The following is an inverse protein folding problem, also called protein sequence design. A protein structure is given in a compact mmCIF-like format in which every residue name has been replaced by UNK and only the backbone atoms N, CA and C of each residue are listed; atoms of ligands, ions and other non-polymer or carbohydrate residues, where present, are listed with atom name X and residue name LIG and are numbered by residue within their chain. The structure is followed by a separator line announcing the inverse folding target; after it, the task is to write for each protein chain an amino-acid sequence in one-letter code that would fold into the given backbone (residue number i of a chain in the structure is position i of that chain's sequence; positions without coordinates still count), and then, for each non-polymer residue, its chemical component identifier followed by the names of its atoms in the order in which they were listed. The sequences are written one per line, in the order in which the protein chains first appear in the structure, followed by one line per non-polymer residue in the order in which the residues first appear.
data_IF_716635337194
#
_entry.id   IF_716635337194
#
_cell.length_a   1.000
_cell.length_b   1.000
_cell.length_c   1.000
_cell.angle_alpha   90.00
_cell.angle_beta   90.00
_cell.angle_gamma   90.00
#
_symmetry.space_group_name_H-M   'P 1'
#
loop_
_entity.id
_entity.type
_entity.pdbx_description
1 polymer ?
#
# COMPACT_ATOMS: atom_id res chain seq x y z
N UNK A 1 -26.49 9.79 -12.60
CA UNK A 1 -26.17 8.36 -11.86
C UNK A 1 -24.62 7.75 -12.11
N UNK A 2 -24.05 8.07 -11.38
CA UNK A 2 -22.34 7.42 -11.32
C UNK A 2 -22.81 6.17 -12.28
N UNK A 3 -21.72 6.45 -13.16
CA UNK A 3 -21.41 4.63 -13.76
C UNK A 3 -20.90 3.67 -12.54
N UNK A 4 -20.87 2.65 -12.33
CA UNK A 4 -20.90 1.57 -11.81
C UNK A 4 -19.27 1.22 -12.07
N UNK A 5 -18.43 1.89 -11.10
CA UNK A 5 -16.67 1.75 -11.41
C UNK A 5 -16.39 0.79 -11.78
N UNK A 6 -17.14 -0.46 -11.37
CA UNK A 6 -16.37 -1.96 -10.94
C UNK A 6 -16.67 -2.99 -11.80
N UNK A 7 -17.41 -2.64 -13.04
CA UNK A 7 -17.99 -2.97 -14.34
C UNK A 7 -17.40 -2.65 -15.48
N UNK A 8 -16.72 -1.78 -15.52
CA UNK A 8 -15.98 -1.19 -16.79
C UNK A 8 -15.12 -2.27 -17.74
N UNK A 9 -15.61 -3.07 -18.36
CA UNK A 9 -14.26 -4.06 -19.03
C UNK A 9 -13.44 -2.66 -19.57
N UNK A 10 -11.63 -3.06 -19.12
CA UNK A 10 -10.64 -2.31 -19.48
C UNK A 10 -10.09 -3.30 -19.95
N UNK A 11 -9.88 -2.86 -21.34
CA UNK A 11 -9.04 -3.48 -22.41
C UNK A 11 -7.40 -2.86 -21.80
N UNK A 12 -6.63 -4.20 -21.42
CA UNK A 12 -5.42 -3.76 -21.11
C UNK A 12 -4.34 -4.23 -21.93
N UNK A 13 -3.03 -3.89 -21.42
CA UNK A 13 -2.07 -4.21 -22.00
C UNK A 13 -1.88 -5.36 -22.17
N UNK A 14 -0.86 -6.37 -23.27
CA UNK A 14 -0.71 -7.85 -23.21
C UNK A 14 0.04 -7.64 -21.94
N UNK A 15 0.11 -9.36 -20.99
CA UNK A 15 0.89 -9.45 -19.78
C UNK A 15 -0.44 -9.34 -18.64
N UNK A 16 -1.12 -8.43 -18.98
CA UNK A 16 -1.89 -7.67 -17.73
C UNK A 16 -3.37 -8.14 -17.76
N UNK A 17 -3.53 -9.10 -16.55
CA UNK A 17 -4.71 -9.38 -16.24
C UNK A 17 -5.95 -8.75 -14.97
N UNK A 18 -6.95 -8.05 -15.60
CA UNK A 18 -7.63 -7.70 -14.34
C UNK A 18 -8.46 -8.79 -14.00
N UNK A 19 -8.55 -8.90 -12.31
CA UNK A 19 -9.50 -10.24 -11.67
C UNK A 19 -10.84 -9.27 -11.03
N UNK A 20 -11.92 -8.70 -11.79
CA UNK A 20 -12.73 -8.02 -10.80
C UNK A 20 -13.22 -9.09 -9.76
N UNK A 21 -13.30 -8.29 -8.54
CA UNK A 21 -14.83 -9.35 -7.59
C UNK A 21 -13.38 -10.84 -7.26
N UNK A 22 -11.99 -10.98 -7.75
CA UNK A 22 -11.30 -12.25 -7.35
C UNK A 22 -11.17 -13.05 -5.91
N UNK A 23 -12.02 -11.88 -4.74
CA UNK A 23 -11.40 -12.24 -3.43
C UNK A 23 -12.47 -11.68 -2.67
N UNK A 24 -13.48 -12.99 -2.60
CA UNK A 24 -14.78 -12.80 -2.09
C UNK A 24 -14.55 -12.33 -0.85
N UNK A 25 -16.21 -11.08 -0.38
CA UNK A 25 -16.48 -10.83 0.32
C UNK A 25 -15.64 -11.14 2.21
N UNK A 26 -16.19 -12.51 2.21
CA UNK A 26 -15.42 -12.94 3.88
C UNK A 26 -13.87 -13.07 4.07
N UNK A 27 -13.48 -12.99 2.68
CA UNK A 27 -11.82 -13.38 2.80
C UNK A 27 -11.61 -11.88 2.20
N UNK A 28 -11.74 -10.98 1.93
CA UNK A 28 -11.51 -9.37 2.51
C UNK A 28 -11.54 -8.98 3.82
N UNK A 29 -12.57 -9.39 4.49
CA UNK A 29 -12.63 -9.16 5.61
C UNK A 29 -11.49 -9.58 6.97
N UNK A 30 -10.62 -10.58 6.19
CA UNK A 30 -9.78 -11.48 6.66
C UNK A 30 -8.21 -10.76 6.42
N UNK A 31 -8.06 -10.03 5.25
CA UNK A 31 -7.50 -9.19 4.53
C UNK A 31 -7.09 -7.45 6.23
N UNK A 32 -8.11 -7.67 5.69
CA UNK A 32 -8.69 -6.24 6.61
C UNK A 32 -8.37 -6.23 8.09
N UNK A 33 -8.46 -7.61 8.45
CA UNK A 33 -8.29 -7.48 9.98
C UNK A 33 -6.55 -8.07 10.18
N UNK A 34 -5.99 -8.43 8.93
CA UNK A 34 -4.47 -8.56 8.92
C UNK A 34 -3.63 -7.40 8.71
N UNK A 35 -4.13 -6.49 8.22
CA UNK A 35 -3.92 -5.56 7.80
C UNK A 35 -3.90 -4.29 8.91
N UNK A 36 -4.96 -4.48 9.57
CA UNK A 36 -5.35 -3.56 11.01
C UNK A 36 -4.09 -4.51 12.04
N UNK A 37 -3.53 -5.74 11.73
CA UNK A 37 -2.35 -5.69 12.74
C UNK A 37 -1.08 -5.23 12.27
N UNK A 38 -1.17 -5.17 10.72
CA UNK A 38 0.26 -4.71 10.47
C UNK A 38 -0.02 -2.81 10.82
N UNK A 39 -0.75 -2.68 10.37
CA UNK A 39 -0.70 -0.84 10.87
C UNK A 39 -0.65 -0.67 12.27
N UNK A 40 -1.16 -1.74 13.59
CA UNK A 40 -0.73 -1.18 15.18
C UNK A 40 1.05 -1.63 15.26
N UNK A 41 1.65 -2.68 14.71
CA UNK A 41 2.71 -2.71 14.92
C UNK A 41 3.76 -1.98 14.09
N UNK A 42 3.39 -1.51 12.68
CA UNK A 42 3.92 -0.56 12.39
C UNK A 42 3.22 0.97 11.73
N UNK A 43 3.31 1.87 12.25
CA UNK A 43 2.47 2.79 12.73
C UNK A 43 2.13 3.86 11.04
N UNK A 44 1.35 3.79 10.10
CA UNK A 44 1.40 4.33 9.20
C UNK A 44 2.21 5.88 9.13
N UNK A 45 3.09 5.92 8.61
CA UNK A 45 4.07 7.37 8.43
C UNK A 45 3.69 8.35 7.22
N UNK A 46 4.03 9.36 6.94
CA UNK A 46 4.08 9.63 5.80
C UNK A 46 5.76 10.42 5.08
N UNK A 47 5.54 9.75 4.29
CA UNK A 47 6.95 9.53 3.56
C UNK A 47 7.00 10.90 2.80
N UNK A 48 8.15 11.53 2.31
CA UNK A 48 8.75 12.74 1.56
C UNK A 48 9.17 12.16 0.57
N UNK A 49 8.93 13.24 -0.91
CA UNK A 49 9.43 13.37 -2.12
C UNK A 49 11.17 13.67 -1.62
N UNK A 50 11.93 13.49 -3.00
CA UNK A 50 13.41 13.84 -2.80
C UNK A 50 13.44 14.89 -2.82
N UNK A 51 12.57 16.25 -2.86
CA UNK A 51 12.15 17.68 -2.72
C UNK A 51 11.99 17.77 -0.63
N UNK A 52 11.59 17.06 -0.34
CA UNK A 52 11.33 17.34 1.07
C UNK A 52 9.95 17.18 0.82
N UNK A 53 8.91 17.11 0.16
CA UNK A 53 7.97 17.18 0.15
C UNK A 53 6.99 16.12 0.66
N UNK A 54 6.31 16.44 1.92
CA UNK A 54 5.21 15.35 2.14
C UNK A 54 4.25 14.49 1.45
N UNK A 55 4.18 13.64 1.03
CA UNK A 55 3.32 12.62 -0.04
C UNK A 55 2.02 12.30 0.82
N UNK A 56 0.94 12.99 0.12
CA UNK A 56 -0.17 13.35 0.48
C UNK A 56 -1.10 12.00 1.06
N UNK A 57 -0.45 11.08 0.63
CA UNK A 57 -0.77 9.50 1.43
C UNK A 57 0.23 9.16 2.58
N UNK A 58 -0.88 8.45 3.94
CA UNK A 58 0.24 7.51 4.77
C UNK A 58 0.23 5.95 3.89
N UNK A 59 1.56 5.50 4.77
CA UNK A 59 1.75 4.38 3.68
C UNK A 59 2.41 3.05 5.25
N UNK A 60 2.34 2.29 5.15
CA UNK A 60 2.98 1.28 6.15
C UNK A 60 3.68 -0.37 5.54
N UNK A 61 4.27 -0.91 5.75
CA UNK A 61 4.71 -1.95 5.46
C UNK A 61 4.73 -2.66 6.31
N UNK A 62 4.91 -4.37 5.66
CA UNK A 62 5.31 -5.67 6.38
C UNK A 62 5.97 -6.63 5.56
N UNK A 63 6.62 -7.55 6.24
CA UNK A 63 8.09 -8.41 6.22
C UNK A 63 9.52 -7.76 6.40
N UNK A 64 10.36 -8.27 5.76
CA UNK A 64 11.81 -7.83 5.84
C UNK A 64 12.01 -6.66 5.74
N UNK A 65 11.74 -5.72 4.37
CA UNK A 65 11.85 -5.11 3.79
C UNK A 65 10.54 -4.23 3.69
N UNK A 66 10.77 -2.46 3.92
CA UNK A 66 10.05 -1.25 3.93
C UNK A 66 9.72 -1.12 2.71
N UNK A 67 9.30 -0.31 1.87
CA UNK A 67 9.66 0.59 0.74
C UNK A 67 9.88 1.69 1.32
N UNK A 68 10.29 2.78 1.16
CA UNK A 68 10.77 4.11 1.85
C UNK A 68 10.78 4.96 0.64
N UNK A 69 10.51 6.54 1.17
CA UNK A 69 10.58 7.55 0.17
C UNK A 69 11.40 8.64 0.67
N UNK A 70 12.52 9.54 1.04
CA UNK A 70 12.81 10.37 1.46
C UNK A 70 13.68 11.54 0.46
N UNK A 71 14.41 12.22 0.88
CA UNK A 71 15.27 13.67 0.60
C UNK A 71 16.67 12.31 0.02
N UNK A 72 16.78 11.25 0.19
CA UNK A 72 17.62 10.41 -0.16
C UNK A 72 17.43 9.27 -1.72
N UNK A 73 15.74 9.60 -1.61
CA UNK A 73 15.37 8.98 -3.05
C UNK A 73 14.43 7.39 -2.35
N UNK A 74 13.98 6.70 -3.33
CA UNK A 74 13.48 5.40 -2.99
C UNK A 74 14.38 4.26 -2.84
N UNK A 75 13.91 3.71 -1.76
CA UNK A 75 14.97 2.41 -1.55
C UNK A 75 13.83 1.48 -0.43
N UNK A 76 14.26 0.35 0.28
CA UNK A 76 13.70 -0.60 0.74
C UNK A 76 14.71 -0.60 2.03
N UNK A 77 13.98 -0.41 3.45
CA UNK A 77 14.63 -0.50 4.80
C UNK A 77 13.81 -1.53 5.60
N UNK A 78 14.99 -2.01 6.31
CA UNK A 78 14.76 -2.82 7.34
C UNK A 78 13.88 -3.15 8.48
N UNK A 79 14.12 -1.52 8.48
CA UNK A 79 13.35 -0.43 10.03
C UNK A 79 12.54 0.30 9.58
N UNK A 80 11.25 0.49 10.40
CA UNK A 80 10.37 1.49 10.24
C UNK A 80 10.99 3.08 10.32
N UNK A 81 10.42 4.20 9.74
CA UNK A 81 11.24 5.46 9.47
C UNK A 81 11.01 6.50 10.76
N UNK A 82 10.03 5.96 11.65
CA UNK A 82 9.88 6.54 12.44
C UNK A 82 9.99 5.93 14.13
N UNK A 83 10.00 4.47 14.33
CA UNK A 83 9.66 3.74 15.52
C UNK A 83 11.35 3.00 15.46
N UNK A 84 12.11 3.11 14.28
CA UNK A 84 13.28 2.23 14.35
C UNK A 84 13.21 0.31 14.39
N UNK A 85 12.24 -0.02 14.85
CA UNK A 85 11.33 -1.19 15.05
C UNK A 85 11.59 -2.10 13.48
N UNK A 86 12.07 -3.12 13.70
CA UNK A 86 11.76 -3.92 12.20
C UNK A 86 10.56 -4.34 11.70
#
# INVERSE_FOLDING_TARGET
MQSDLFTRETTLPDGVTHWPGAIAVSEQAVVLDAIAGVMAAAPPFRPRLRNGTPMINRLTNCGPWGWLSDEKGYRYEARHPETELP
#
